data_IF_607998816095
#
_entry.id   IF_607998816095
#
_cell.length_a   1.000
_cell.length_b   1.000
_cell.length_c   1.000
_cell.angle_alpha   90.00
_cell.angle_beta   90.00
_cell.angle_gamma   90.00
#
_symmetry.space_group_name_H-M   'P 1'
#
loop_
_entity.id
_entity.type
_entity.pdbx_description
1 polymer ?
#
# COMPACT_ATOMS: atom_id res chain seq x y z
N UNK A 1 30.46 -17.65 30.98
CA UNK A 1 29.50 -16.27 31.31
C UNK A 1 28.07 -17.37 31.22
N UNK A 2 27.24 -16.52 32.03
CA UNK A 2 26.18 -17.32 32.26
C UNK A 2 24.83 -16.95 30.93
N UNK A 3 24.23 -17.83 30.15
CA UNK A 3 23.76 -17.68 29.38
C UNK A 3 22.82 -16.15 29.19
N UNK A 4 22.14 -15.88 30.74
CA UNK A 4 21.25 -15.18 30.95
C UNK A 4 22.18 -13.82 30.53
N UNK A 5 23.00 -13.20 30.88
CA UNK A 5 23.59 -12.36 30.83
C UNK A 5 23.71 -12.34 28.83
N UNK A 6 24.25 -13.02 28.06
CA UNK A 6 24.41 -12.63 26.28
C UNK A 6 23.11 -12.50 26.18
N UNK A 7 21.79 -12.91 26.72
CA UNK A 7 20.50 -12.66 26.51
C UNK A 7 20.08 -11.26 26.58
N UNK A 8 20.77 -10.83 27.21
CA UNK A 8 20.42 -8.98 28.39
C UNK A 8 20.76 -8.20 27.60
N UNK A 9 22.33 -8.38 27.15
CA UNK A 9 22.95 -7.85 26.04
C UNK A 9 22.86 -7.23 24.60
N UNK A 10 22.02 -8.73 23.94
CA UNK A 10 21.33 -8.76 22.80
C UNK A 10 20.01 -7.91 22.90
N UNK A 11 18.98 -8.25 24.15
CA UNK A 11 17.59 -7.29 23.89
C UNK A 11 18.10 -5.92 24.29
N UNK A 12 19.61 -5.60 24.45
CA UNK A 12 19.73 -4.18 25.22
C UNK A 12 20.40 -3.13 23.51
N UNK A 13 20.77 -4.12 23.09
CA UNK A 13 21.28 -3.92 21.64
C UNK A 13 20.38 -3.94 20.82
N UNK A 14 19.62 -5.02 20.59
CA UNK A 14 17.94 -4.50 19.64
C UNK A 14 17.29 -3.51 19.89
N UNK A 15 17.25 -2.91 21.02
CA UNK A 15 16.56 -1.69 21.55
C UNK A 15 17.34 -0.35 20.93
N UNK A 16 18.44 -0.45 21.40
CA UNK A 16 19.27 0.63 20.72
C UNK A 16 19.44 0.87 19.46
N UNK A 17 19.96 0.11 18.37
CA UNK A 17 20.03 0.21 17.42
C UNK A 17 18.85 1.13 16.76
N UNK A 18 17.31 0.83 16.65
CA UNK A 18 16.71 2.36 16.49
C UNK A 18 16.98 3.15 16.44
N UNK A 19 17.06 3.37 17.95
CA UNK A 19 17.15 4.61 18.23
C UNK A 19 18.58 5.81 18.20
N UNK A 20 19.37 4.93 17.32
CA UNK A 20 20.82 5.76 16.17
C UNK A 20 19.95 6.03 14.98
N UNK A 21 18.72 6.24 14.59
CA UNK A 21 18.56 6.35 13.54
C UNK A 21 18.91 7.82 13.06
N UNK A 22 20.49 7.85 12.48
CA UNK A 22 20.92 9.47 12.32
C UNK A 22 19.66 9.77 11.17
N UNK A 23 19.13 11.39 11.68
CA UNK A 23 18.40 11.61 10.73
C UNK A 23 18.89 12.46 9.11
N UNK A 24 18.52 11.22 8.37
CA UNK A 24 18.61 11.38 7.31
C UNK A 24 18.54 12.78 6.63
N UNK A 25 19.61 13.20 6.55
CA UNK A 25 19.03 15.31 5.97
C UNK A 25 17.92 14.63 4.91
N UNK A 26 16.55 14.95 5.02
CA UNK A 26 15.63 14.94 4.05
C UNK A 26 15.71 15.89 3.47
N UNK A 27 15.84 15.42 1.91
CA UNK A 27 15.48 16.59 0.65
C UNK A 27 14.36 17.22 1.25
N UNK A 28 13.65 18.24 1.60
CA UNK A 28 12.70 18.61 1.38
C UNK A 28 11.86 18.74 0.63
N UNK A 29 13.00 19.11 -1.03
CA UNK A 29 11.83 19.26 -2.03
C UNK A 29 11.68 17.88 -2.66
N UNK A 30 12.37 16.63 -2.15
CA UNK A 30 11.95 15.41 -2.94
C UNK A 30 10.19 15.01 -2.12
N UNK A 31 10.51 15.48 -1.19
CA UNK A 31 8.92 15.12 -0.62
C UNK A 31 8.05 15.89 -0.68
N UNK A 32 7.79 16.92 -1.66
CA UNK A 32 6.93 17.39 -1.78
C UNK A 32 6.10 16.65 -2.80
N UNK A 33 4.79 16.41 -2.92
CA UNK A 33 3.73 16.05 -3.78
C UNK A 33 3.73 16.51 -5.45
N UNK A 34 4.06 15.60 -6.16
CA UNK A 34 4.50 15.74 -7.49
C UNK A 34 3.41 15.86 -8.46
N UNK A 35 2.31 15.63 -7.32
CA UNK A 35 0.67 15.53 -8.68
C UNK A 35 0.17 14.38 -8.81
N UNK A 36 -1.26 14.03 -8.81
CA UNK A 36 -1.71 12.44 -9.48
C UNK A 36 -1.13 12.36 -10.80
N UNK A 37 -1.08 13.30 -11.49
CA UNK A 37 -0.22 12.60 -12.92
C UNK A 37 1.54 12.16 -13.02
N UNK A 38 1.91 11.61 -11.78
CA UNK A 38 2.90 11.18 -11.18
C UNK A 38 2.70 9.61 -10.93
N UNK A 39 1.36 9.56 -10.28
CA UNK A 39 0.93 8.21 -9.82
C UNK A 39 1.35 7.27 -10.74
N UNK A 40 1.76 6.12 -10.32
CA UNK A 40 1.75 4.63 -11.20
C UNK A 40 0.80 4.09 -11.23
N UNK A 41 -0.55 4.42 -12.12
CA UNK A 41 -1.73 4.20 -12.48
C UNK A 41 -2.11 4.54 -13.80
N UNK A 42 -2.61 4.31 -14.61
CA UNK A 42 -3.19 4.83 -15.87
C UNK A 42 -3.77 6.00 -15.93
N UNK A 43 -3.84 6.65 -17.12
CA UNK A 43 -3.88 8.11 -17.63
C UNK A 43 -4.93 8.52 -17.87
N UNK A 44 -5.71 9.42 -17.50
CA UNK A 44 -7.60 9.27 -18.23
C UNK A 44 -8.40 9.10 -17.13
N UNK A 45 -7.80 8.72 -15.44
CA UNK A 45 -9.10 8.19 -14.38
C UNK A 45 -9.57 9.51 -14.31
N UNK A 46 -11.11 9.00 -14.15
CA UNK A 46 -12.13 10.47 -13.63
C UNK A 46 -11.40 10.48 -12.00
N UNK A 47 -11.47 11.42 -11.45
CA UNK A 47 -11.43 12.12 -10.39
C UNK A 47 -13.10 11.27 -9.57
N UNK A 48 -12.68 11.20 -8.35
CA UNK A 48 -14.18 10.09 -7.05
C UNK A 48 -14.11 11.22 -6.15
N UNK A 49 -14.87 12.13 -5.91
CA UNK A 49 -15.08 13.50 -4.72
C UNK A 49 -15.17 11.89 -2.88
N UNK A 50 -13.98 12.37 -2.53
CA UNK A 50 -14.10 11.61 -1.21
C UNK A 50 -15.35 11.91 -0.57
N UNK A 51 -16.26 11.01 0.28
CA UNK A 51 -16.82 10.57 1.37
C UNK A 51 -16.43 11.31 2.30
N UNK A 52 -17.43 11.95 3.43
CA UNK A 52 -16.70 12.43 4.51
C UNK A 52 -15.94 11.44 5.60
N UNK A 53 -15.86 10.83 5.47
CA UNK A 53 -15.39 9.36 6.17
C UNK A 53 -14.04 9.37 5.57
N UNK A 54 -13.91 8.98 4.49
CA UNK A 54 -12.53 9.36 4.25
C UNK A 54 -11.67 10.69 4.13
N UNK A 55 -12.26 12.52 3.76
CA UNK A 55 -11.67 13.18 4.32
C UNK A 55 -11.41 13.07 5.50
N UNK A 56 -12.21 12.75 6.61
CA UNK A 56 -11.61 12.76 8.10
C UNK A 56 -10.45 11.54 8.35
N UNK A 57 -10.01 10.74 7.60
CA UNK A 57 -9.15 9.61 7.28
C UNK A 57 -8.09 10.43 6.78
N UNK A 58 -8.39 11.42 5.85
CA UNK A 58 -6.98 11.85 4.79
C UNK A 58 -6.37 13.03 5.44
N UNK A 59 -7.17 13.77 6.62
CA UNK A 59 -6.54 14.88 7.60
C UNK A 59 -5.55 14.62 7.89
N UNK A 60 -5.31 13.48 8.47
CA UNK A 60 -4.29 12.63 9.18
C UNK A 60 -3.78 11.92 8.98
N UNK A 61 -3.22 11.84 7.51
CA UNK A 61 -2.64 10.66 6.47
C UNK A 61 -1.38 11.54 7.14
N UNK A 62 -0.20 10.96 6.74
CA UNK A 62 1.06 12.18 5.96
C UNK A 62 1.26 11.87 4.98
N UNK A 63 0.73 12.47 4.05
CA UNK A 63 1.03 12.38 2.43
C UNK A 63 -1.01 12.94 1.77
N UNK A 64 -0.78 12.43 1.05
CA UNK A 64 -2.41 12.35 -0.04
C UNK A 64 -2.76 11.51 -0.13
N UNK A 65 -4.15 11.39 -0.46
CA UNK A 65 -5.14 10.15 -1.06
C UNK A 65 -6.12 10.62 -1.92
N UNK A 66 -6.01 9.99 -3.31
CA UNK A 66 -6.99 10.54 -4.20
C UNK A 66 -7.40 9.10 -4.20
N UNK A 67 -8.89 9.23 -5.22
CA UNK A 67 -9.90 8.19 -5.34
C UNK A 67 -10.13 8.12 -7.42
N UNK A 68 -9.58 7.26 -7.52
CA UNK A 68 -10.36 7.72 -9.16
C UNK A 68 -10.85 6.12 -9.71
N UNK A 69 -11.55 6.80 -10.43
CA UNK A 69 -12.43 5.13 -11.58
C UNK A 69 -12.25 5.18 -13.14
N UNK A 70 -11.87 4.05 -13.70
CA UNK A 70 -12.38 4.18 -15.89
C UNK A 70 -13.51 3.55 -15.63
N UNK A 71 -14.75 3.62 -14.37
CA UNK A 71 -15.38 3.17 -14.73
C UNK A 71 -16.32 1.49 -14.53
N UNK A 72 -15.22 0.48 -14.54
CA UNK A 72 -14.98 -0.79 -14.01
C UNK A 72 -14.24 -0.89 -13.07
N UNK A 73 -12.96 -0.17 -12.65
CA UNK A 73 -12.15 0.09 -11.47
C UNK A 73 -12.26 1.10 -10.97
N UNK A 74 -11.77 0.94 -9.09
CA UNK A 74 -11.46 2.06 -8.49
C UNK A 74 -9.97 1.73 -8.08
N UNK A 75 -9.64 3.08 -8.10
CA UNK A 75 -7.99 3.45 -8.06
C UNK A 75 -8.11 4.30 -6.71
N UNK A 76 -7.69 3.32 -5.68
CA UNK A 76 -7.16 4.59 -4.28
C UNK A 76 -5.94 4.56 -4.36
N UNK A 77 -5.52 5.83 -4.32
CA UNK A 77 -4.08 6.31 -4.67
C UNK A 77 -3.46 6.77 -3.01
N UNK A 78 -2.53 6.30 -3.00
CA UNK A 78 -1.59 7.65 -1.64
C UNK A 78 -0.25 8.08 -1.76
N UNK A 79 -0.01 8.96 -2.16
CA UNK A 79 1.12 9.61 -1.50
C UNK A 79 1.98 9.38 -0.59
N UNK A 80 2.89 8.82 0.09
CA UNK A 80 3.06 9.07 1.44
C UNK A 80 4.67 8.96 1.79
N UNK A 81 4.78 10.27 2.38
CA UNK A 81 5.59 11.27 2.89
C UNK A 81 6.64 10.40 3.59
N UNK A 82 6.51 9.82 4.50
CA UNK A 82 7.15 9.27 5.93
C UNK A 82 6.29 7.78 6.19
N UNK A 83 6.92 6.63 6.39
CA UNK A 83 6.20 5.34 7.15
C UNK A 83 5.07 5.41 8.12
N UNK A 84 4.24 4.93 8.37
CA UNK A 84 3.24 5.27 8.85
C UNK A 84 2.31 3.80 8.78
N UNK A 85 1.75 3.79 10.37
CA UNK A 85 0.77 2.60 10.21
C UNK A 85 -0.77 2.98 10.61
N UNK A 86 -0.61 4.03 9.49
CA UNK A 86 -2.36 4.76 8.77
C UNK A 86 -2.06 4.27 7.24
N UNK A 87 -1.37 3.61 7.06
CA UNK A 87 -1.26 2.52 5.82
C UNK A 87 -1.30 1.13 6.42
N UNK A 88 -2.49 0.47 6.16
CA UNK A 88 -2.99 -0.63 6.52
C UNK A 88 -3.07 -1.62 5.26
N UNK A 89 -3.23 -2.83 4.82
CA UNK A 89 -3.77 -3.28 3.90
C UNK A 89 -5.67 -3.13 3.54
N UNK A 90 -5.74 -3.34 2.45
CA UNK A 90 -7.28 -3.30 2.15
C UNK A 90 -8.45 -4.12 2.96
N UNK A 91 -7.64 -5.24 3.06
CA UNK A 91 -8.11 -6.57 3.86
C UNK A 91 -8.45 -6.09 5.52
N UNK A 92 -7.67 -5.26 6.05
CA UNK A 92 -8.29 -4.77 7.31
C UNK A 92 -9.36 -3.83 7.18
N UNK A 93 -9.25 -3.22 6.28
CA UNK A 93 -10.80 -2.21 5.95
C UNK A 93 -12.06 -3.19 5.40
N UNK A 94 -11.45 -4.47 4.52
CA UNK A 94 -12.65 -4.79 4.23
C UNK A 94 -13.33 -5.89 5.20
N UNK A 95 -12.51 -6.40 5.67
CA UNK A 95 -12.79 -7.96 6.94
C UNK A 95 -13.62 -6.42 7.96
N UNK A 96 -13.00 -5.14 8.43
CA UNK A 96 -14.39 -4.60 9.58
C UNK A 96 -15.28 -4.24 8.64
N UNK A 97 -16.01 -3.82 7.11
CA UNK A 97 -16.35 -3.86 6.62
C UNK A 97 -17.38 -5.22 6.81
N UNK A 98 -17.19 -6.29 6.72
CA UNK A 98 -17.54 -7.61 7.37
C UNK A 98 -17.37 -8.08 5.54
N UNK A 99 -17.02 -8.20 4.76
CA UNK A 99 -16.63 -8.98 3.86
C UNK A 99 -15.49 -10.00 3.59
N UNK A 100 -15.61 -11.09 3.37
CA UNK A 100 -14.75 -12.06 3.45
C UNK A 100 -14.19 -11.89 2.15
N UNK A 101 -12.20 -12.47 2.87
CA UNK A 101 -11.29 -12.09 2.10
C UNK A 101 -10.47 -13.20 1.91
N UNK A 102 -9.71 -13.45 0.92
CA UNK A 102 -9.11 -15.02 0.44
C UNK A 102 -8.21 -14.25 -0.45
N UNK A 103 -6.55 -14.30 0.50
CA UNK A 103 -5.34 -13.87 -0.54
C UNK A 103 -5.05 -15.32 -1.44
N UNK A 104 -5.01 -14.55 -2.69
CA UNK A 104 -4.75 -15.01 -3.92
C UNK A 104 -2.69 -15.11 -3.93
N UNK A 105 -2.41 -15.70 -5.41
CA UNK A 105 -1.22 -15.62 -5.80
C UNK A 105 -1.08 -13.79 -6.17
N UNK A 106 0.43 -13.54 -6.02
CA UNK A 106 1.09 -12.48 -6.43
C UNK A 106 0.80 -12.63 -8.18
N UNK A 107 0.05 -11.40 -8.50
CA UNK A 107 0.05 -10.72 -10.13
C UNK A 107 1.23 -10.27 -10.47
N UNK A 108 1.57 -10.82 -11.83
CA UNK A 108 2.85 -10.25 -12.32
C UNK A 108 1.99 -9.45 -13.38
N UNK A 109 2.36 -8.65 -13.88
CA UNK A 109 1.54 -7.64 -14.58
C UNK A 109 2.55 -7.60 -16.01
N UNK A 110 2.11 -7.24 -17.13
CA UNK A 110 2.98 -7.52 -18.23
C UNK A 110 3.70 -6.31 -18.27
N UNK A 111 3.88 -5.28 -17.31
CA UNK A 111 4.63 -4.10 -17.62
C UNK A 111 5.56 -4.57 -16.56
N UNK A 112 5.54 -5.74 -15.95
CA UNK A 112 6.88 -6.26 -14.96
C UNK A 112 6.27 -6.12 -13.22
N UNK A 113 5.26 -5.26 -13.71
CA UNK A 113 5.23 -4.75 -11.86
C UNK A 113 4.24 -6.16 -11.13
N UNK A 114 4.56 -5.91 -9.60
CA UNK A 114 3.99 -6.99 -9.10
C UNK A 114 2.88 -6.72 -7.88
N UNK A 115 1.86 -7.45 -7.68
CA UNK A 115 0.67 -7.06 -7.34
C UNK A 115 0.31 -7.86 -6.21
N UNK A 116 0.33 -7.70 -4.83
CA UNK A 116 -0.04 -8.55 -3.69
C UNK A 116 -2.03 -8.42 -3.93
N UNK A 117 -2.51 -10.15 -4.45
CA UNK A 117 -3.76 -10.09 -4.38
C UNK A 117 -4.74 -10.77 -3.93
N UNK A 118 -5.80 -10.57 -3.44
CA UNK A 118 -6.92 -11.02 -2.77
C UNK A 118 -8.65 -11.21 -3.67
N UNK A 119 -8.98 -12.12 -2.97
CA UNK A 119 -10.18 -11.99 -3.77
C UNK A 119 -11.21 -11.79 -2.65
N UNK A 120 -12.29 -10.69 -2.62
CA UNK A 120 -12.89 -10.60 -1.48
C UNK A 120 -14.93 -9.93 -1.95
N UNK A 121 -15.55 -10.78 -1.10
CA UNK A 121 -17.03 -11.40 -1.33
C UNK A 121 -17.96 -10.47 0.05
N UNK A 122 -19.00 -10.10 -0.46
CA UNK A 122 -20.06 -9.70 0.77
C UNK A 122 -21.09 -10.23 0.08
N UNK A 123 -21.69 -10.96 0.92
CA UNK A 123 -22.85 -11.66 -0.16
C UNK A 123 -23.16 -11.85 -1.71
N UNK A 124 -23.30 -11.40 -2.56
CA UNK A 124 -23.26 -11.72 -4.02
C UNK A 124 -22.70 -10.91 -4.67
N UNK A 125 -21.77 -9.47 -4.13
CA UNK A 125 -20.87 -9.15 -4.81
C UNK A 125 -19.80 -9.60 -4.61
N UNK A 126 -18.57 -9.58 -5.28
CA UNK A 126 -17.28 -10.23 -5.46
C UNK A 126 -16.18 -8.88 -6.14
N UNK A 127 -15.50 -9.01 -5.65
CA UNK A 127 -14.49 -8.15 -6.53
C UNK A 127 -13.06 -8.52 -5.79
N UNK A 128 -11.94 -8.18 -7.23
CA UNK A 128 -10.73 -8.70 -7.12
C UNK A 128 -10.44 -6.99 -6.50
N UNK A 129 -8.77 -7.51 -5.51
CA UNK A 129 -8.77 -6.30 -5.27
C UNK A 129 -6.92 -6.43 -5.71
N UNK A 130 -6.53 -5.61 -5.87
CA UNK A 130 -4.60 -5.50 -6.07
C UNK A 130 -3.70 -4.24 -5.21
N UNK A 131 -2.98 -4.84 -4.54
CA UNK A 131 -2.22 -3.42 -3.55
C UNK A 131 -0.67 -3.51 -4.21
N UNK A 132 -0.15 -3.00 -4.27
CA UNK A 132 1.36 -2.79 -4.15
C UNK A 132 1.79 -1.30 -3.76
N UNK A 133 2.93 -1.34 -2.93
CA UNK A 133 3.72 0.06 -2.49
C UNK A 133 5.20 -0.23 -3.39
N UNK A 134 5.03 1.41 -4.07
CA UNK A 134 6.74 1.57 -4.84
C UNK A 134 7.10 3.00 -4.38
N UNK A 135 8.75 2.78 -4.53
CA UNK A 135 9.58 4.03 -4.28
C UNK A 135 9.56 4.78 -5.40
N UNK A 136 10.40 6.09 -5.50
CA UNK A 136 10.62 6.75 -6.61
C UNK A 136 11.83 5.91 -7.26
N UNK A 137 12.47 5.08 -6.64
CA UNK A 137 13.74 4.24 -7.24
C UNK A 137 13.00 2.91 -7.81
N UNK A 138 12.00 2.77 -8.19
CA UNK A 138 10.88 1.48 -8.74
C UNK A 138 11.24 0.19 -8.14
N UNK A 139 11.67 -0.03 -6.40
CA UNK A 139 11.45 -0.76 -5.53
C UNK A 139 9.91 -1.23 -4.51
N UNK A 140 9.51 -2.70 -5.38
CA UNK A 140 8.04 -2.52 -4.91
C UNK A 140 7.95 -3.21 -3.82
N UNK A 141 6.51 -3.08 -2.95
CA UNK A 141 6.13 -3.91 -1.91
C UNK A 141 4.48 -4.48 -2.12
N UNK A 142 4.23 -5.73 -1.72
CA UNK A 142 3.24 -6.22 -2.66
C UNK A 142 2.46 -6.53 -1.12
N UNK A 143 3.01 -6.40 -0.03
CA UNK A 143 2.83 -6.75 1.33
C UNK A 143 3.05 -5.59 2.33
N UNK A 144 2.35 -4.57 3.06
CA UNK A 144 2.25 -3.18 3.49
C UNK A 144 3.14 -3.18 4.86
N UNK A 145 2.96 -4.56 5.29
CA UNK A 145 3.76 -4.78 6.67
C UNK A 145 5.60 -4.98 6.49
N UNK A 146 5.58 -6.01 5.25
CA UNK A 146 7.06 -5.80 5.02
C UNK A 146 7.44 -3.98 4.56
N UNK A 147 6.97 -3.52 3.66
CA UNK A 147 6.89 -1.62 3.57
C UNK A 147 7.17 -1.23 4.71
N UNK A 148 6.41 -1.59 5.77
CA UNK A 148 6.83 -0.57 6.95
C UNK A 148 7.79 -0.91 7.73
N UNK A 149 7.85 -1.97 7.95
CA UNK A 149 9.40 -2.58 8.83
C UNK A 149 10.33 -2.57 8.12
N UNK A 150 10.65 -2.44 6.87
CA UNK A 150 11.98 -2.17 5.67
C UNK A 150 12.00 -0.68 5.82
N UNK A 151 10.87 0.67 5.84
CA UNK A 151 11.24 1.74 6.13
C UNK A 151 11.54 2.04 7.69
N UNK A 152 10.92 1.79 8.53
CA UNK A 152 11.17 1.49 10.06
C UNK A 152 12.42 1.60 10.38
N UNK A 153 13.13 0.44 9.70
CA UNK A 153 14.76 0.04 10.06
C UNK A 153 15.13 0.53 9.03
N UNK A 154 14.93 1.78 8.41
CA UNK A 154 15.94 2.38 7.61
C UNK A 154 16.33 2.03 6.45
N UNK A 155 15.60 0.62 5.52
CA UNK A 155 16.14 -0.08 4.98
C UNK A 155 15.73 0.57 3.39
N UNK A 156 14.80 1.60 3.09
CA UNK A 156 14.77 2.49 2.44
C UNK A 156 13.87 3.91 2.67
N UNK A 157 14.06 5.26 2.28
CA UNK A 157 13.29 5.94 2.23
C UNK A 157 12.10 6.93 1.20
N UNK A 158 11.18 7.50 1.94
CA UNK A 158 10.21 7.75 1.11
C UNK A 158 10.71 8.73 0.08
N UNK A 159 9.83 9.29 -0.63
CA UNK A 159 8.31 9.22 -0.56
C UNK A 159 7.69 7.72 -1.16
N UNK A 160 7.13 7.75 -1.35
CA UNK A 160 6.33 6.42 -1.64
C UNK A 160 4.63 6.48 -2.45
N UNK A 161 4.57 5.63 -3.62
CA UNK A 161 3.21 5.58 -4.36
C UNK A 161 2.47 4.41 -3.52
N UNK A 162 1.57 4.05 -2.97
CA UNK A 162 0.52 3.10 -2.54
C UNK A 162 -0.64 2.94 -3.17
N UNK A 163 -0.90 1.76 -4.00
CA UNK A 163 -2.35 2.15 -4.92
C UNK A 163 -2.99 0.86 -4.48
N UNK A 164 -4.18 0.61 -4.32
CA UNK A 164 -4.83 -0.27 -4.09
C UNK A 164 -6.29 -0.58 -5.80
N UNK A 165 -6.33 -0.97 -6.35
CA UNK A 165 -6.96 -1.23 -7.37
C UNK A 165 -8.47 -1.99 -6.73
N UNK A 166 -9.43 -1.76 -6.85
CA UNK A 166 -10.75 -2.30 -6.85
C UNK A 166 -11.26 -3.05 -8.25
N UNK A 167 -12.19 -4.51 -8.56
CA UNK A 167 -12.15 -4.45 -10.08
C UNK A 167 -13.08 -5.88 -9.81
N UNK A 168 -13.70 -6.04 -10.74
CA UNK A 168 -14.66 -7.35 -11.48
C UNK A 168 -13.38 -8.59 -10.94
N UNK A 169 -13.98 -9.82 -10.19
CA UNK A 169 -13.29 -11.21 -10.60
C UNK A 169 -12.95 -11.44 -11.70
N UNK A 170 -12.43 -11.59 -12.06
CA UNK A 170 -11.84 -12.46 -13.33
C UNK A 170 -12.70 -13.60 -13.75
N UNK A 171 -13.40 -13.56 -15.20
CA UNK A 171 -13.98 -13.83 -16.00
C UNK A 171 -13.44 -15.94 -15.60
N UNK A 172 -14.25 -16.60 -15.32
CA UNK A 172 -13.80 -18.15 -14.95
C UNK A 172 -13.08 -18.44 -16.86
N UNK A 173 -11.80 -18.75 -16.84
CA UNK A 173 -11.08 -19.51 -17.74
C UNK A 173 -12.14 -19.98 -18.81
N UNK A 174 -12.04 -19.54 -19.96
CA UNK A 174 -12.51 -20.14 -21.22
C UNK A 174 -13.85 -19.42 -21.10
N UNK A 175 -14.87 -18.41 -20.38
CA UNK A 175 -15.81 -17.11 -21.13
C UNK A 175 -15.12 -16.03 -21.81
N UNK A 176 -15.34 -15.80 -22.83
CA UNK A 176 -14.67 -14.82 -23.83
C UNK A 176 -15.53 -13.87 -23.16
N UNK A 177 -15.29 -12.18 -22.80
CA UNK A 177 -15.90 -11.80 -22.89
C UNK A 177 -16.58 -11.06 -23.94
N UNK A 178 -18.56 -10.76 -23.79
CA UNK A 178 -18.90 -10.53 -24.76
C UNK A 178 -18.75 -9.07 -25.41
N UNK A 179 -18.42 -9.21 -26.96
CA UNK A 179 -17.87 -7.94 -27.72
C UNK A 179 -18.79 -6.61 -27.70
#
# INVERSE_FOLDING_TARGET
>A
MKPVVCFYFLCVRAVWIPLRSTPTLRNDSADAFPGWAAAPIPTGLAPIAPSEREARFAAGFPGKIGVFSDGARIYVVRWVRTSTRKLHPASDCLLALGYSVKPLPIFASTDGSHWGTSSVQHGTERLRVRERIVDLGGREWTDVSAWFWSAALGHNAGPWWAVTIFEPPEPPAGVKAPL
#
